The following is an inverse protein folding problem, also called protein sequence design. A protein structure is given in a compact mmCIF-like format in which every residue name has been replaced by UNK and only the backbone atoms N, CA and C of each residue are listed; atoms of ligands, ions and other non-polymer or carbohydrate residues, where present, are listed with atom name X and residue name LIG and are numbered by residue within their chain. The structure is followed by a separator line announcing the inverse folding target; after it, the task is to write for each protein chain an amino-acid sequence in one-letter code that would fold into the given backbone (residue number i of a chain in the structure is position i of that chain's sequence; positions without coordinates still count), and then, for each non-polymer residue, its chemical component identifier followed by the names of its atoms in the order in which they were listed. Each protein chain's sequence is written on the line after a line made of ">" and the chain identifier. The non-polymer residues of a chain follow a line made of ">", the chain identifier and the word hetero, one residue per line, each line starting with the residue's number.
data_IF_721505248726
#
_entry.id   IF_721505248726
#
_cell.length_a   1.000
_cell.length_b   1.000
_cell.length_c   1.000
_cell.angle_alpha   90.00
_cell.angle_beta   90.00
_cell.angle_gamma   90.00
#
_symmetry.space_group_name_H-M   'P 1'
#
loop_
_entity.id
_entity.type
_entity.pdbx_description
1 polymer ?
#
# COMPACT_ATOMS: atom_id res chain seq x y z
N UNK A 1 -50.80 32.69 29.49
CA UNK A 1 -49.74 32.62 28.58
C UNK A 1 -48.59 32.90 29.31
N UNK A 2 -47.53 31.83 28.71
CA UNK A 2 -45.80 32.36 29.07
C UNK A 2 -45.69 31.64 30.68
N UNK A 3 -44.62 30.78 30.19
CA UNK A 3 -43.40 30.62 29.98
C UNK A 3 -43.00 28.66 29.80
N UNK A 4 -42.31 28.71 28.14
CA UNK A 4 -41.76 27.43 28.01
C UNK A 4 -40.48 28.52 28.05
N UNK A 5 -39.78 27.91 28.68
CA UNK A 5 -38.56 27.80 28.74
C UNK A 5 -37.64 27.19 28.41
N UNK A 6 -37.18 26.72 27.08
CA UNK A 6 -36.33 25.47 26.31
C UNK A 6 -35.14 25.01 26.77
N UNK A 7 -34.64 24.33 27.24
CA UNK A 7 -33.58 23.53 27.17
C UNK A 7 -32.90 24.57 25.65
N UNK A 8 -31.40 24.78 26.30
CA UNK A 8 -30.48 25.04 25.40
C UNK A 8 -28.99 24.63 25.83
N UNK A 9 -28.82 23.35 25.08
CA UNK A 9 -27.26 22.92 25.67
C UNK A 9 -26.32 23.78 24.55
N UNK A 10 -24.76 23.62 25.31
CA UNK A 10 -23.99 24.15 24.94
C UNK A 10 -22.90 22.89 25.41
N UNK A 11 -23.45 21.85 24.42
CA UNK A 11 -21.96 20.76 23.74
C UNK A 11 -20.71 21.42 23.42
N UNK A 12 -20.04 21.97 24.28
CA UNK A 12 -18.66 22.54 23.38
C UNK A 12 -17.38 21.34 23.12
N UNK A 13 -17.58 20.57 22.10
CA UNK A 13 -17.02 19.62 21.46
C UNK A 13 -15.30 20.19 21.29
N UNK A 14 -14.51 20.55 22.43
CA UNK A 14 -13.13 20.66 22.81
C UNK A 14 -12.55 19.39 21.53
N UNK A 15 -11.97 19.81 20.52
CA UNK A 15 -10.97 19.35 19.76
C UNK A 15 -9.53 19.66 20.71
N UNK A 16 -9.85 18.10 21.60
CA UNK A 16 -8.39 17.74 22.07
C UNK A 16 -6.91 17.88 20.98
N UNK A 17 -6.50 18.64 21.21
CA UNK A 17 -4.62 18.84 20.25
C UNK A 17 -3.64 17.56 21.04
N UNK A 18 -3.19 16.78 20.62
CA UNK A 18 -2.19 16.22 21.27
C UNK A 18 -0.94 16.18 20.88
N UNK A 19 0.34 16.71 21.63
CA UNK A 19 1.43 16.73 21.02
C UNK A 19 2.56 16.21 21.25
N UNK A 20 3.35 15.43 20.37
CA UNK A 20 4.47 14.74 20.45
C UNK A 20 5.30 15.41 21.22
N UNK A 21 6.16 14.95 22.40
CA UNK A 21 6.47 15.10 23.47
C UNK A 21 8.14 14.04 23.52
N UNK A 22 9.07 14.55 23.46
CA UNK A 22 10.05 13.28 23.83
C UNK A 22 11.17 14.20 25.26
N UNK A 23 10.88 13.50 26.31
CA UNK A 23 11.26 13.83 27.23
C UNK A 23 12.26 12.48 27.88
N UNK A 24 13.91 12.75 28.05
CA UNK A 24 14.25 11.83 28.52
C UNK A 24 15.18 10.70 26.91
N UNK A 25 14.70 10.77 26.17
CA UNK A 25 14.60 10.17 25.12
C UNK A 25 13.39 8.87 24.93
N UNK A 26 12.34 9.22 26.05
CA UNK A 26 11.03 8.50 26.24
C UNK A 26 10.42 9.76 24.75
N UNK A 27 9.48 8.75 24.29
CA UNK A 27 7.82 9.62 23.17
C UNK A 27 7.03 9.31 24.32
N UNK A 28 6.31 10.70 24.56
CA UNK A 28 5.30 10.87 25.52
C UNK A 28 4.38 11.44 24.74
N UNK A 29 2.84 11.36 24.71
CA UNK A 29 1.67 12.58 24.37
C UNK A 29 1.09 13.25 25.22
N UNK A 30 1.16 14.20 25.33
CA UNK A 30 0.56 15.23 26.23
C UNK A 30 -0.85 16.05 25.19
N UNK A 31 -1.81 16.51 26.25
CA UNK A 31 -2.86 17.19 25.73
C UNK A 31 -2.03 19.03 26.32
N UNK A 32 -1.25 19.48 26.37
CA UNK A 32 -0.14 20.68 26.44
C UNK A 32 1.05 20.45 25.60
N UNK A 33 0.89 21.84 24.92
CA UNK A 33 2.48 21.97 23.93
C UNK A 33 3.42 21.47 25.15
N UNK A 34 4.85 20.74 24.80
CA UNK A 34 6.07 20.40 25.58
C UNK A 34 6.79 21.38 25.25
N UNK A 35 7.06 21.40 23.71
CA UNK A 35 7.92 23.29 23.85
C UNK A 35 7.43 23.79 22.55
N UNK A 36 8.01 24.86 22.22
CA UNK A 36 7.92 25.80 21.53
C UNK A 36 7.59 25.08 19.71
N UNK A 37 8.08 24.46 19.75
CA UNK A 37 8.58 23.32 18.57
C UNK A 37 7.64 22.33 18.95
N UNK A 38 6.81 21.77 19.24
CA UNK A 38 6.72 20.63 19.65
C UNK A 38 5.37 19.85 17.95
N UNK A 39 5.45 19.36 17.74
CA UNK A 39 4.70 18.52 16.92
C UNK A 39 3.21 17.84 16.96
N UNK A 40 2.23 18.98 16.75
CA UNK A 40 0.67 18.62 17.12
C UNK A 40 0.55 17.33 16.01
N UNK A 41 -0.11 16.51 16.49
CA UNK A 41 -0.65 15.31 15.85
C UNK A 41 -1.95 15.77 15.88
N UNK A 42 -2.71 15.76 14.63
CA UNK A 42 -3.99 15.15 14.60
C UNK A 42 -4.50 13.84 14.63
N UNK A 43 -4.67 13.69 16.05
CA UNK A 43 -5.86 12.14 16.42
C UNK A 43 -6.99 12.10 15.21
N UNK A 44 -7.42 12.42 14.84
CA UNK A 44 -8.78 12.44 14.12
C UNK A 44 -8.97 10.93 13.57
N UNK A 45 -9.92 10.40 13.90
CA UNK A 45 -10.13 9.42 12.94
C UNK A 45 -10.08 9.24 11.62
N UNK A 46 -9.06 8.24 10.82
CA UNK A 46 -8.63 8.05 9.64
C UNK A 46 -10.00 8.58 8.15
N UNK A 47 -9.35 9.12 7.59
CA UNK A 47 -10.88 9.88 6.98
C UNK A 47 -11.37 11.24 7.53
N UNK A 48 -11.20 11.82 8.43
CA UNK A 48 -11.67 13.36 9.05
C UNK A 48 -10.82 14.78 9.24
N UNK A 49 -9.39 14.90 8.84
CA UNK A 49 -8.83 14.66 8.95
C UNK A 49 -8.91 16.32 7.89
N UNK A 50 -8.85 17.80 8.13
CA UNK A 50 -9.15 18.72 6.81
C UNK A 50 -8.35 18.96 6.03
N UNK A 51 -8.91 18.01 4.75
CA UNK A 51 -8.27 18.57 3.72
C UNK A 51 -7.26 19.43 3.57
N UNK A 52 -6.03 19.13 3.06
CA UNK A 52 -4.64 19.93 2.61
C UNK A 52 -3.83 20.30 3.91
N UNK A 53 -3.68 19.84 5.20
CA UNK A 53 -1.99 19.39 6.11
C UNK A 53 -1.73 18.55 5.50
N UNK A 54 -0.08 19.33 5.85
CA UNK A 54 1.07 18.17 5.39
C UNK A 54 0.82 16.71 6.14
N UNK A 55 0.61 16.97 7.89
CA UNK A 55 -0.05 15.38 8.21
C UNK A 55 -0.61 14.50 7.42
N UNK A 56 -2.00 15.09 6.77
CA UNK A 56 -2.78 14.13 5.82
C UNK A 56 -2.18 13.72 4.59
N UNK A 57 -1.16 14.97 4.24
CA UNK A 57 -0.59 14.00 2.52
C UNK A 57 0.54 13.07 3.01
N UNK A 58 1.04 13.24 4.09
CA UNK A 58 2.18 12.55 4.30
C UNK A 58 1.29 10.87 4.45
N UNK A 59 -0.23 11.22 5.35
CA UNK A 59 -0.46 9.68 5.43
C UNK A 59 -1.02 8.98 4.42
N UNK A 60 -1.54 9.84 3.11
CA UNK A 60 -1.96 9.61 1.52
C UNK A 60 -1.08 8.88 1.05
N UNK A 61 -0.06 9.70 1.22
CA UNK A 61 1.22 9.20 0.28
C UNK A 61 1.54 7.61 1.03
N UNK A 62 1.57 7.83 2.18
CA UNK A 62 1.92 6.28 2.95
C UNK A 62 1.26 5.35 2.64
N UNK A 63 0.20 5.68 2.40
CA UNK A 63 -0.51 4.48 2.26
C UNK A 63 -0.67 4.03 0.98
N UNK A 64 -0.75 4.73 0.18
CA UNK A 64 -0.30 4.59 -1.18
C UNK A 64 0.98 3.93 -1.54
N UNK A 65 2.22 4.14 -0.86
CA UNK A 65 3.13 3.59 -0.60
C UNK A 65 3.16 2.14 -0.04
N UNK A 66 2.37 2.17 1.01
CA UNK A 66 2.44 0.62 1.89
C UNK A 66 1.52 -0.12 0.36
N UNK A 67 0.40 -0.06 -0.47
CA UNK A 67 0.02 -1.02 -1.50
C UNK A 67 1.44 -1.04 -2.46
N UNK A 68 1.90 0.06 -3.05
CA UNK A 68 3.13 -0.42 -3.64
C UNK A 68 3.88 -1.38 -3.25
N UNK A 69 4.51 -1.22 -2.25
CA UNK A 69 5.30 -2.55 -2.07
C UNK A 69 4.41 -3.81 -1.40
N UNK A 70 3.45 -3.69 -1.52
CA UNK A 70 2.46 -5.03 -1.14
C UNK A 70 2.69 -5.45 -3.15
N UNK A 71 2.02 -4.49 -4.08
CA UNK A 71 2.30 -5.07 -5.14
C UNK A 71 3.68 -5.73 -5.68
N UNK A 72 4.72 -4.89 -5.32
CA UNK A 72 5.99 -5.55 -5.48
C UNK A 72 6.35 -6.81 -4.89
N UNK A 73 5.86 -7.33 -4.08
CA UNK A 73 6.10 -8.43 -2.84
C UNK A 73 5.12 -9.49 -4.10
N UNK A 74 3.95 -9.13 -4.63
CA UNK A 74 3.21 -9.78 -5.07
C UNK A 74 3.62 -10.08 -6.60
N UNK A 75 4.75 -9.02 -7.00
CA UNK A 75 5.33 -9.44 -8.87
C UNK A 75 7.16 -10.69 -8.02
N UNK A 76 7.15 -10.13 -6.70
CA UNK A 76 8.61 -11.06 -6.57
C UNK A 76 7.87 -12.10 -6.10
N UNK A 77 6.86 -12.71 -5.42
CA UNK A 77 5.96 -13.91 -5.63
C UNK A 77 6.25 -14.76 -6.87
N UNK A 78 5.32 -13.99 -7.65
CA UNK A 78 5.09 -14.75 -8.61
C UNK A 78 6.30 -14.51 -9.67
N UNK A 79 7.36 -14.30 -9.44
CA UNK A 79 8.87 -14.36 -10.55
C UNK A 79 9.23 -15.72 -9.42
N UNK A 80 9.19 -16.01 -8.48
CA UNK A 80 9.64 -17.09 -7.81
C UNK A 80 8.78 -18.55 -7.89
N UNK A 81 7.53 -18.41 -8.10
CA UNK A 81 6.37 -19.26 -8.48
C UNK A 81 6.54 -19.96 -9.78
N UNK A 82 7.26 -18.68 -10.60
CA UNK A 82 7.38 -19.13 -12.12
C UNK A 82 8.42 -19.75 -12.09
N UNK A 83 9.55 -19.27 -11.65
CA UNK A 83 10.53 -20.01 -11.41
C UNK A 83 10.54 -21.78 -11.29
N UNK A 84 10.11 -21.72 -10.28
CA UNK A 84 9.80 -23.28 -9.63
C UNK A 84 8.68 -24.05 -10.66
N UNK A 85 7.92 -23.92 -11.06
CA UNK A 85 6.49 -24.10 -12.04
C UNK A 85 7.51 -24.63 -13.11
N UNK A 86 8.26 -23.86 -13.70
CA UNK A 86 9.25 -24.01 -15.04
C UNK A 86 10.14 -25.14 -14.67
N UNK A 87 10.49 -25.29 -13.37
CA UNK A 87 12.06 -26.17 -13.19
C UNK A 87 11.42 -27.33 -13.03
N UNK A 88 10.37 -27.23 -12.54
CA UNK A 88 9.13 -28.61 -11.83
C UNK A 88 8.70 -29.33 -13.75
N UNK A 89 8.52 -28.65 -14.55
CA UNK A 89 8.16 -28.98 -15.77
C UNK A 89 9.60 -29.58 -16.42
N UNK A 90 10.67 -29.00 -16.20
CA UNK A 90 11.76 -28.85 -17.00
C UNK A 90 12.02 -30.31 -16.55
N UNK A 91 12.37 -30.74 -15.35
CA UNK A 91 12.65 -31.93 -14.57
C UNK A 91 12.06 -32.95 -14.85
N UNK A 92 10.09 -32.72 -15.03
CA UNK A 92 9.23 -34.17 -15.75
C UNK A 92 9.69 -34.13 -16.90
N UNK A 93 10.19 -33.31 -18.36
CA UNK A 93 10.80 -33.74 -19.34
C UNK A 93 11.97 -34.02 -19.30
N UNK A 94 12.81 -33.63 -18.20
CA UNK A 94 14.65 -34.47 -18.21
C UNK A 94 13.81 -35.52 -18.06
N UNK A 95 12.97 -36.38 -17.07
CA UNK A 95 12.65 -37.98 -16.94
C UNK A 95 12.27 -38.21 -18.31
N UNK A 96 11.30 -37.98 -18.60
CA UNK A 96 10.67 -37.99 -19.74
C UNK A 96 11.62 -38.51 -20.96
N UNK A 97 12.36 -37.76 -21.12
CA UNK A 97 13.56 -37.56 -21.94
C UNK A 97 14.24 -39.55 -22.09
N UNK A 98 14.44 -39.14 -20.74
CA UNK A 98 15.15 -40.49 -19.95
C UNK A 98 14.81 -42.14 -20.54
N UNK A 99 13.27 -41.73 -20.53
CA UNK A 99 12.53 -43.20 -20.70
C UNK A 99 11.73 -43.75 -22.33
N UNK A 100 12.43 -43.14 -23.10
CA UNK A 100 12.26 -43.26 -24.65
C UNK A 100 11.42 -42.72 -24.81
N UNK A 101 10.26 -41.57 -24.60
CA UNK A 101 8.87 -41.29 -24.62
C UNK A 101 9.06 -40.83 -26.05
N UNK A 102 7.45 -41.19 -26.46
CA UNK A 102 6.68 -40.92 -27.89
C UNK A 102 7.28 -39.07 -28.42
N UNK A 103 7.79 -38.53 -28.80
CA UNK A 103 7.94 -37.19 -29.45
C UNK A 103 6.40 -36.34 -29.07
N UNK A 104 5.28 -37.05 -29.11
CA UNK A 104 4.06 -36.09 -28.69
C UNK A 104 3.72 -36.14 -26.98
N UNK A 105 4.36 -36.85 -26.44
CA UNK A 105 4.72 -36.39 -25.22
C UNK A 105 5.54 -35.59 -24.33
N UNK A 106 6.51 -35.70 -25.36
CA UNK A 106 7.71 -34.35 -25.00
C UNK A 106 7.09 -33.02 -25.41
N UNK A 107 6.43 -32.63 -26.61
CA UNK A 107 5.86 -31.58 -27.07
C UNK A 107 4.70 -31.62 -26.38
N UNK A 108 3.91 -32.00 -25.59
CA UNK A 108 2.94 -32.19 -24.87
C UNK A 108 3.67 -31.13 -23.50
N UNK A 109 4.50 -31.79 -22.76
CA UNK A 109 5.32 -31.08 -21.67
C UNK A 109 6.24 -29.49 -22.37
N UNK A 110 6.31 -29.46 -23.51
CA UNK A 110 7.23 -28.31 -23.87
C UNK A 110 5.90 -27.17 -23.80
N UNK A 111 4.73 -27.90 -24.18
CA UNK A 111 3.49 -26.75 -24.84
C UNK A 111 2.92 -26.28 -23.42
N UNK A 112 3.18 -27.33 -22.29
CA UNK A 112 2.86 -26.99 -21.17
C UNK A 112 3.86 -25.80 -20.09
N UNK A 113 5.19 -25.89 -20.72
CA UNK A 113 6.35 -24.92 -19.80
C UNK A 113 5.59 -23.75 -20.48
N UNK A 114 5.33 -23.84 -21.86
CA UNK A 114 5.29 -22.68 -22.53
C UNK A 114 3.66 -21.92 -22.14
N UNK A 115 2.62 -22.37 -22.49
CA UNK A 115 1.66 -22.27 -21.21
C UNK A 115 2.13 -21.20 -19.40
N UNK A 116 2.61 -22.22 -19.23
CA UNK A 116 2.71 -21.47 -17.82
C UNK A 116 3.61 -20.21 -18.15
N UNK A 117 4.47 -19.91 -18.66
CA UNK A 117 5.52 -18.85 -19.09
C UNK A 117 4.08 -17.62 -19.54
N UNK A 118 3.83 -17.97 -20.71
CA UNK A 118 2.88 -16.95 -21.15
C UNK A 118 1.92 -16.68 -20.02
N UNK A 119 1.19 -17.63 -18.68
CA UNK A 119 0.51 -17.05 -17.80
C UNK A 119 1.12 -16.24 -16.45
N UNK A 120 2.31 -16.81 -16.53
CA UNK A 120 2.92 -15.83 -15.43
C UNK A 120 3.25 -14.22 -15.90
N UNK A 121 3.87 -13.99 -17.18
CA UNK A 121 4.12 -13.13 -17.77
C UNK A 121 2.82 -12.02 -18.27
N UNK A 122 1.99 -12.55 -18.00
CA UNK A 122 0.40 -11.46 -17.94
C UNK A 122 0.74 -11.19 -16.58
N UNK A 123 0.42 -12.14 -15.99
CA UNK A 123 -0.46 -11.87 -14.46
C UNK A 123 1.02 -10.86 -13.72
N UNK A 124 2.35 -11.36 -14.14
CA UNK A 124 3.00 -10.00 -13.56
C UNK A 124 3.44 -8.68 -14.29
N UNK A 125 2.95 -8.82 -15.68
CA UNK A 125 2.47 -7.57 -16.79
C UNK A 125 1.25 -6.79 -15.99
N UNK A 126 0.06 -7.29 -15.66
CA UNK A 126 -0.70 -6.82 -14.61
C UNK A 126 -0.30 -5.96 -13.33
N UNK A 127 0.66 -7.23 -12.80
CA UNK A 127 0.93 -6.48 -11.63
C UNK A 127 2.11 -5.24 -11.67
N UNK A 128 2.54 -5.13 -12.81
CA UNK A 128 3.86 -4.16 -12.73
C UNK A 128 2.71 -2.80 -13.49
N UNK A 129 1.95 -3.20 -14.29
CA UNK A 129 0.48 -1.69 -14.85
C UNK A 129 0.11 -1.41 -13.67
N UNK A 130 -0.22 -2.35 -12.16
CA UNK A 130 -0.58 -1.66 -11.21
C UNK A 130 -0.04 -0.62 -10.29
N UNK A 131 1.14 -1.33 -10.60
CA UNK A 131 2.55 -0.81 -9.59
C UNK A 131 2.83 0.43 -10.30
N UNK A 132 3.19 0.79 -11.81
CA UNK A 132 3.33 1.98 -12.46
C UNK A 132 1.66 3.20 -11.91
N UNK A 133 0.78 2.76 -11.82
CA UNK A 133 -0.91 3.19 -11.56
C UNK A 133 -0.20 3.86 -10.07
N UNK A 134 0.03 2.94 -8.96
CA UNK A 134 0.16 3.71 -7.76
C UNK A 134 1.43 4.47 -7.82
N UNK A 135 2.42 4.01 -8.53
CA UNK A 135 3.40 5.70 -8.34
C UNK A 135 3.17 6.33 -9.33
N UNK A 136 2.34 6.84 -10.16
CA UNK A 136 1.75 8.08 -10.80
C UNK A 136 0.48 8.26 -9.81
N UNK A 137 0.35 7.89 -9.38
CA UNK A 137 -0.44 8.47 -7.73
C UNK A 137 0.34 9.09 -7.07
N UNK A 138 1.36 8.27 -6.38
CA UNK A 138 2.36 9.70 -5.46
C UNK A 138 2.50 10.80 -6.35
N UNK A 139 3.46 10.51 -7.32
CA UNK A 139 3.42 11.54 -7.98
C UNK A 139 2.44 12.70 -8.12
N UNK A 140 1.34 12.59 -8.51
CA UNK A 140 0.03 13.63 -8.67
C UNK A 140 -0.14 14.12 -7.14
N UNK A 141 -0.24 13.37 -6.01
CA UNK A 141 -0.74 13.89 -4.64
C UNK A 141 0.72 14.75 -4.24
N UNK A 142 1.87 14.44 -4.63
CA UNK A 142 3.17 15.65 -4.48
C UNK A 142 3.01 16.69 -5.32
N UNK A 143 2.48 16.80 -6.74
CA UNK A 143 2.51 17.74 -7.21
C UNK A 143 0.67 18.30 -6.61
N UNK A 144 0.12 18.05 -6.72
CA UNK A 144 -1.00 18.58 -5.57
C UNK A 144 -1.09 19.29 -4.55
N UNK A 145 0.01 18.47 -3.62
CA UNK A 145 0.17 19.41 -2.04
C UNK A 145 1.57 19.86 -2.32
N UNK A 146 2.38 20.30 -3.34
CA UNK A 146 3.12 21.57 -3.68
C UNK A 146 2.35 22.41 -4.65
N UNK A 147 1.52 22.66 -5.07
CA UNK A 147 0.30 23.65 -5.62
C UNK A 147 -0.43 24.24 -4.69
N UNK A 148 -0.84 23.09 -3.47
CA UNK A 148 -1.51 23.97 -2.08
C UNK A 148 -1.28 24.56 -1.42
N UNK A 149 0.63 24.51 -1.14
CA UNK A 149 1.32 24.99 -0.18
C UNK A 149 1.97 26.13 -0.94
N UNK A 150 1.75 26.72 -2.48
CA UNK A 150 2.34 27.88 -2.82
C UNK A 150 1.01 28.91 -2.88
#
# INVERSE_FOLDING_TARGET
>A
MRYVSLLFFLAFSVQATVYKCETNGVVEFSQFSCAKDAEALDMRPVGTALSGTPGEFRQQVDAVKRKSRFVEFKIAKLEQEKTLAIDALKSEQYKLRRSFPRTEEVAAVAQKIARAEQRYAEQISTERATLRGLQAQVVTLERQYANTNN
#
